data_IF_335744929602
#
_entry.id   IF_335744929602
#
_cell.length_a   1.000
_cell.length_b   1.000
_cell.length_c   1.000
_cell.angle_alpha   90.00
_cell.angle_beta   90.00
_cell.angle_gamma   90.00
#
_symmetry.space_group_name_H-M   'P 1'
#
loop_
_entity.id
_entity.type
_entity.pdbx_description
1 polymer ?
#
# COMPACT_ATOMS: atom_id res chain seq x y z
N UNK A 1 -13.85 -24.70 -20.04
CA UNK A 1 -13.55 -23.37 -20.11
C UNK A 1 -14.58 -22.79 -20.91
N UNK A 2 -15.59 -22.03 -21.30
CA UNK A 2 -16.52 -21.31 -21.93
C UNK A 2 -15.89 -19.88 -21.58
N UNK A 3 -15.56 -18.99 -22.91
CA UNK A 3 -15.55 -17.76 -22.39
C UNK A 3 -16.89 -16.88 -22.53
N UNK A 4 -17.06 -15.65 -22.02
CA UNK A 4 -18.05 -15.29 -22.49
C UNK A 4 -17.53 -13.35 -22.72
N UNK A 5 -17.62 -13.13 -24.23
CA UNK A 5 -17.28 -11.79 -24.22
C UNK A 5 -18.33 -10.99 -24.58
N UNK A 6 -17.90 -9.69 -23.49
CA UNK A 6 -19.65 -8.82 -24.25
C UNK A 6 -18.92 -8.04 -24.75
N UNK A 7 -19.27 -7.56 -26.15
CA UNK A 7 -19.35 -6.32 -26.32
C UNK A 7 -19.33 -4.85 -26.14
N UNK A 8 -19.08 -3.81 -26.49
CA UNK A 8 -18.99 -2.97 -26.03
C UNK A 8 -20.80 -2.25 -25.49
N UNK A 9 -20.96 -2.74 -23.73
CA UNK A 9 -22.32 -2.54 -23.29
C UNK A 9 -21.92 -0.96 -22.64
N UNK A 10 -22.95 -0.08 -22.82
CA UNK A 10 -23.20 1.42 -22.20
C UNK A 10 -24.09 1.15 -21.06
N UNK A 11 -23.28 1.72 -19.54
CA UNK A 11 -23.67 1.84 -18.51
C UNK A 11 -23.70 2.91 -18.51
N UNK A 12 -24.82 3.99 -18.47
CA UNK A 12 -25.25 5.00 -18.36
C UNK A 12 -24.48 6.09 -19.77
N UNK A 13 -23.22 6.92 -19.53
CA UNK A 13 -22.58 7.50 -20.47
C UNK A 13 -21.41 6.66 -20.95
N UNK A 14 -20.71 5.49 -20.37
CA UNK A 14 -19.36 5.03 -20.20
C UNK A 14 -19.70 3.14 -21.43
N UNK A 15 -19.44 3.67 -22.26
CA UNK A 15 -19.24 2.02 -22.90
C UNK A 15 -18.24 1.10 -22.06
N UNK A 16 -18.34 0.06 -21.84
CA UNK A 16 -17.12 -0.82 -21.11
C UNK A 16 -17.37 -2.03 -22.49
N UNK A 17 -16.36 -2.47 -22.60
CA UNK A 17 -16.10 -3.72 -22.91
C UNK A 17 -15.15 -4.63 -22.11
N UNK A 18 -15.31 -5.96 -22.31
CA UNK A 18 -14.46 -6.62 -21.45
C UNK A 18 -14.51 -8.10 -21.74
N UNK A 19 -13.39 -9.03 -21.56
CA UNK A 19 -13.30 -10.58 -21.63
C UNK A 19 -13.73 -10.94 -20.15
N UNK A 20 -14.22 -12.05 -20.17
CA UNK A 20 -14.47 -12.60 -18.68
C UNK A 20 -14.18 -14.44 -19.05
N UNK A 21 -13.77 -14.97 -18.10
CA UNK A 21 -12.91 -16.67 -18.40
C UNK A 21 -14.29 -17.16 -17.55
N UNK A 22 -15.20 -17.98 -17.67
CA UNK A 22 -16.31 -18.82 -16.75
C UNK A 22 -15.40 -20.33 -16.49
N UNK A 23 -15.53 -20.76 -15.30
CA UNK A 23 -15.45 -21.72 -15.07
C UNK A 23 -16.80 -22.84 -14.96
N UNK A 24 -16.20 -23.93 -14.82
CA UNK A 24 -17.77 -25.15 -14.99
C UNK A 24 -18.42 -24.65 -13.87
N UNK A 25 -19.65 -24.35 -13.93
CA UNK A 25 -20.97 -23.98 -14.06
C UNK A 25 -21.32 -22.38 -13.36
N UNK A 26 -20.16 -21.90 -13.67
CA UNK A 26 -20.62 -20.40 -13.57
C UNK A 26 -20.21 -19.56 -12.35
N UNK A 27 -19.82 -20.78 -11.27
CA UNK A 27 -19.35 -20.58 -10.28
C UNK A 27 -18.16 -19.40 -10.10
N UNK A 28 -17.46 -19.50 -10.75
CA UNK A 28 -15.95 -19.02 -11.13
C UNK A 28 -16.16 -18.09 -12.46
N UNK A 29 -15.63 -16.30 -12.26
CA UNK A 29 -16.14 -15.84 -13.18
C UNK A 29 -14.50 -15.15 -12.96
N UNK A 30 -13.87 -14.54 -13.73
CA UNK A 30 -12.14 -14.06 -14.05
C UNK A 30 -12.44 -13.05 -15.25
N UNK A 31 -11.79 -12.09 -14.74
CA UNK A 31 -11.67 -11.12 -15.87
C UNK A 31 -10.38 -11.01 -16.09
N UNK A 32 -10.05 -11.14 -18.31
CA UNK A 32 -8.75 -10.55 -18.45
C UNK A 32 -7.71 -9.06 -17.74
N UNK A 33 -8.63 -8.13 -17.43
CA UNK A 33 -7.78 -7.13 -16.93
C UNK A 33 -7.14 -7.69 -14.75
N UNK A 34 -7.45 -8.80 -14.73
CA UNK A 34 -7.05 -9.06 -13.54
C UNK A 34 -6.96 -8.00 -12.16
N UNK A 35 -7.77 -6.98 -11.98
CA UNK A 35 -8.05 -6.32 -11.13
C UNK A 35 -8.60 -7.20 -9.36
N UNK A 36 -9.09 -8.11 -9.59
CA UNK A 36 -9.63 -8.74 -8.55
C UNK A 36 -8.50 -10.07 -8.14
N UNK A 37 -7.56 -10.33 -8.51
CA UNK A 37 -6.13 -11.06 -9.04
C UNK A 37 -5.38 -10.35 -8.03
N UNK A 38 -5.37 -8.91 -8.19
CA UNK A 38 -4.64 -7.66 -7.87
C UNK A 38 -4.71 -7.03 -6.64
N UNK A 39 -5.97 -6.58 -6.49
CA UNK A 39 -6.86 -5.75 -5.45
C UNK A 39 -7.45 -6.41 -4.75
N UNK A 40 -8.13 -7.64 -5.15
CA UNK A 40 -9.36 -8.10 -4.38
C UNK A 40 -10.85 -7.63 -4.39
N UNK A 41 -10.55 -6.89 -5.48
CA UNK A 41 -11.35 -5.54 -5.99
C UNK A 41 -12.36 -6.05 -7.22
N UNK A 42 -13.71 -6.59 -7.01
CA UNK A 42 -14.13 -6.66 -8.53
C UNK A 42 -14.19 -5.55 -9.64
N UNK A 43 -13.53 -5.87 -11.09
CA UNK A 43 -13.48 -4.56 -11.66
C UNK A 43 -15.48 -4.29 -11.95
N UNK A 44 -14.41 -3.20 -13.41
CA UNK A 44 -16.00 -2.87 -13.87
C UNK A 44 -16.56 -3.94 -14.80
N UNK A 45 -15.84 -4.53 -15.33
CA UNK A 45 -16.04 -5.45 -16.17
C UNK A 45 -16.83 -6.18 -15.51
N UNK A 46 -16.48 -7.29 -14.43
CA UNK A 46 -17.26 -8.30 -13.61
C UNK A 46 -18.41 -7.88 -12.87
N UNK A 47 -18.13 -5.90 -12.61
CA UNK A 47 -19.36 -5.74 -12.32
C UNK A 47 -20.43 -5.59 -13.19
N UNK A 48 -19.83 -5.32 -14.71
CA UNK A 48 -21.06 -5.86 -15.96
C UNK A 48 -21.64 -6.68 -16.56
N UNK A 49 -20.69 -7.87 -16.14
CA UNK A 49 -21.09 -8.87 -16.46
C UNK A 49 -22.37 -9.50 -15.34
N UNK A 50 -21.89 -9.20 -14.19
CA UNK A 50 -23.07 -9.59 -12.77
C UNK A 50 -24.15 -8.78 -12.92
N UNK A 51 -24.40 -7.80 -13.83
CA UNK A 51 -25.29 -7.19 -14.28
C UNK A 51 -26.22 -7.70 -14.89
N UNK A 52 -25.32 -7.94 -16.07
CA UNK A 52 -26.13 -8.24 -17.31
C UNK A 52 -26.37 -9.92 -17.50
N UNK A 53 -26.02 -10.87 -16.57
CA UNK A 53 -26.77 -12.10 -16.02
C UNK A 53 -27.60 -12.07 -14.47
N UNK A 54 -28.04 -10.61 -14.10
CA UNK A 54 -29.04 -10.44 -13.41
C UNK A 54 -28.61 -11.15 -12.21
N UNK A 55 -27.01 -11.74 -11.89
CA UNK A 55 -27.09 -11.89 -10.57
C UNK A 55 -26.93 -11.05 -10.04
N UNK A 56 -28.07 -10.81 -8.47
CA UNK A 56 -28.16 -9.81 -7.39
C UNK A 56 -27.12 -10.24 -6.21
N UNK A 57 -26.54 -11.79 -6.27
CA UNK A 57 -25.84 -11.87 -4.91
C UNK A 57 -24.35 -12.13 -5.75
N UNK A 58 -23.33 -10.95 -4.70
CA UNK A 58 -22.08 -11.11 -5.31
C UNK A 58 -21.72 -12.83 -5.33
N UNK A 59 -21.02 -13.42 -5.95
CA UNK A 59 -20.50 -14.83 -5.94
C UNK A 59 -19.11 -14.84 -5.04
N UNK A 60 -19.61 -15.97 -3.82
CA UNK A 60 -18.72 -16.03 -3.05
C UNK A 60 -17.14 -16.33 -3.38
N UNK A 61 -16.73 -16.69 -4.72
CA UNK A 61 -15.71 -16.38 -5.29
C UNK A 61 -14.59 -15.04 -5.40
N UNK A 62 -15.87 -14.64 -5.50
CA UNK A 62 -15.63 -12.66 -5.73
C UNK A 62 -15.44 -12.02 -4.13
N UNK A 63 -15.45 -12.54 -3.00
CA UNK A 63 -15.38 -12.18 -1.85
C UNK A 63 -13.94 -12.58 -1.27
N UNK A 64 -13.09 -11.93 -1.20
CA UNK A 64 -11.38 -11.94 -0.58
C UNK A 64 -12.08 -11.89 1.05
N UNK A 65 -11.00 -12.83 1.99
CA UNK A 65 -10.90 -12.93 3.37
C UNK A 65 -10.61 -11.43 3.97
N UNK A 66 -10.02 -10.42 2.97
CA UNK A 66 -9.99 -9.25 3.91
C UNK A 66 -11.16 -8.17 3.63
N UNK A 67 -12.05 -8.44 3.19
CA UNK A 67 -13.83 -8.49 3.16
C UNK A 67 -14.56 -8.99 4.52
N UNK A 68 -13.97 -10.11 4.45
CA UNK A 68 -15.04 -10.99 5.57
C UNK A 68 -14.72 -10.33 6.48
N UNK A 69 -15.52 -10.03 7.42
CA UNK A 69 -15.46 -9.81 8.89
C UNK A 69 -15.74 -10.83 9.48
N UNK A 70 -14.37 -11.61 9.59
CA UNK A 70 -13.71 -13.48 10.32
C UNK A 70 -14.15 -12.25 11.61
N UNK A 71 -14.53 -12.57 12.50
CA UNK A 71 -14.41 -12.29 13.96
C UNK A 71 -13.55 -12.46 14.14
N UNK A 72 -12.05 -11.93 13.95
CA UNK A 72 -11.01 -12.77 15.03
C UNK A 72 -11.02 -12.84 16.05
N UNK A 73 -11.58 -13.90 16.92
CA UNK A 73 -11.22 -14.26 18.01
C UNK A 73 -9.83 -13.27 18.40
N UNK A 74 -9.55 -12.16 18.30
CA UNK A 74 -8.48 -11.42 19.23
C UNK A 74 -8.63 -12.32 20.64
N UNK A 75 -8.05 -12.85 20.97
CA UNK A 75 -7.72 -13.19 22.03
C UNK A 75 -7.14 -12.11 22.87
N UNK A 76 -7.93 -11.35 23.56
CA UNK A 76 -7.82 -9.93 24.38
C UNK A 76 -6.31 -10.29 24.82
N UNK A 77 -5.24 -9.68 24.31
CA UNK A 77 -4.09 -10.06 24.85
C UNK A 77 -3.75 -9.09 26.19
N UNK A 78 -3.85 -10.53 27.09
CA UNK A 78 -3.64 -10.01 28.93
C UNK A 78 -4.68 -9.71 29.36
N UNK A 79 -5.52 -9.72 30.47
CA UNK A 79 -5.88 -9.30 31.50
C UNK A 79 -4.30 -8.57 32.13
N UNK A 80 -3.62 -7.22 31.62
CA UNK A 80 -2.94 -6.76 32.17
C UNK A 80 -3.73 -5.63 32.44
N UNK A 81 -4.18 -5.58 34.11
CA UNK A 81 -4.12 -4.57 35.02
C UNK A 81 -2.90 -3.84 34.57
N UNK A 82 -2.38 -3.16 33.93
CA UNK A 82 -1.53 -2.44 34.32
C UNK A 82 -2.38 -0.82 35.03
N UNK A 83 -1.02 -0.71 36.17
CA UNK A 83 -2.18 0.21 37.12
C UNK A 83 -1.86 1.27 35.90
N UNK A 84 -3.32 1.66 36.19
CA UNK A 84 -3.51 2.97 35.96
C UNK A 84 -2.67 4.57 35.97
N UNK A 85 -1.29 4.52 35.52
CA UNK A 85 -0.81 5.49 35.62
C UNK A 85 -1.39 6.52 34.83
N UNK A 86 -2.01 7.63 35.93
CA UNK A 86 -3.12 8.83 34.75
C UNK A 86 -2.68 9.14 33.98
N UNK A 87 -2.40 8.49 32.69
CA UNK A 87 -2.24 9.64 31.36
C UNK A 87 -3.49 10.04 31.12
N UNK A 88 -3.82 11.38 31.12
CA UNK A 88 -5.24 11.94 30.44
C UNK A 88 -5.29 11.55 29.47
N UNK A 89 -5.77 10.06 29.03
CA UNK A 89 -6.00 9.56 27.81
C UNK A 89 -6.62 8.27 28.31
N UNK A 90 -8.08 8.22 28.01
CA UNK A 90 -9.16 7.77 28.44
C UNK A 90 -9.43 6.51 27.14
N UNK A 91 -8.75 6.39 26.05
CA UNK A 91 -9.20 5.56 24.98
C UNK A 91 -8.55 4.03 25.34
N UNK A 92 -7.78 3.67 26.48
CA UNK A 92 -7.41 2.17 26.71
C UNK A 92 -8.67 1.72 27.88
N UNK A 93 -9.53 3.11 28.74
CA UNK A 93 -10.34 2.15 29.82
C UNK A 93 -11.98 2.60 28.77
N UNK A 94 -11.91 3.26 27.85
CA UNK A 94 -12.98 3.02 26.93
C UNK A 94 -12.90 1.59 26.17
N UNK A 95 -11.62 1.24 25.54
CA UNK A 95 -11.67 0.18 24.75
C UNK A 95 -12.06 -1.05 25.91
N UNK A 96 -11.51 -1.34 27.60
CA UNK A 96 -11.96 -2.70 28.04
C UNK A 96 -13.39 -2.26 28.58
N UNK A 97 -14.34 -1.33 28.46
CA UNK A 97 -15.98 -1.14 28.71
C UNK A 97 -15.88 -1.46 27.45
N UNK A 98 -15.83 -1.32 26.35
CA UNK A 98 -16.20 -2.02 25.12
C UNK A 98 -16.33 -3.20 24.92
N UNK A 99 -14.75 -4.19 25.29
CA UNK A 99 -14.74 -5.45 25.55
C UNK A 99 -15.65 -5.92 26.34
N UNK A 100 -15.76 -5.96 27.54
CA UNK A 100 -16.44 -6.28 28.80
C UNK A 100 -18.31 -6.42 28.04
N UNK A 101 -18.48 -4.68 27.68
CA UNK A 101 -19.69 -4.90 27.00
C UNK A 101 -20.60 -5.90 26.45
N UNK A 102 -19.45 -6.00 25.00
CA UNK A 102 -19.82 -6.45 24.31
C UNK A 102 -20.40 -7.97 24.00
N UNK A 103 -19.67 -8.56 25.72
CA UNK A 103 -20.50 -9.80 25.79
C UNK A 103 -22.07 -10.13 25.97
N UNK A 104 -22.49 -8.70 26.36
CA UNK A 104 -24.39 -9.23 26.34
C UNK A 104 -24.82 -8.21 26.15
N UNK A 105 -26.34 -7.84 25.51
CA UNK A 105 -26.84 -6.89 25.54
C UNK A 105 -27.13 -5.62 26.30
N UNK A 106 -27.58 -5.97 27.57
CA UNK A 106 -27.97 -5.31 28.71
C UNK A 106 -26.68 -4.89 29.02
N UNK A 107 -25.46 -5.45 28.96
CA UNK A 107 -23.92 -4.54 29.00
C UNK A 107 -23.62 -3.20 28.24
N UNK A 108 -24.23 -3.89 27.41
CA UNK A 108 -24.31 -2.75 25.99
C UNK A 108 -24.75 -1.40 26.21
N UNK A 109 -26.07 -1.52 26.33
CA UNK A 109 -27.08 -0.54 27.07
C UNK A 109 -26.69 0.21 28.34
N UNK A 110 -25.96 -0.71 29.05
CA UNK A 110 -25.49 -0.31 29.93
C UNK A 110 -24.40 0.84 29.87
N UNK A 111 -23.58 0.23 29.29
CA UNK A 111 -22.06 0.99 29.11
C UNK A 111 -22.61 2.32 28.01
N UNK A 112 -23.52 2.43 27.16
CA UNK A 112 -24.24 3.38 25.97
C UNK A 112 -24.76 4.79 27.00
N UNK A 113 -25.45 4.30 28.39
CA UNK A 113 -25.92 4.92 28.91
C UNK A 113 -24.74 6.15 30.09
N UNK A 114 -23.69 5.34 30.35
CA UNK A 114 -22.75 5.86 31.09
C UNK A 114 -22.37 6.94 30.02
N UNK A 115 -21.98 6.29 28.87
CA UNK A 115 -21.21 7.17 27.89
C UNK A 115 -22.10 8.64 27.48
N UNK A 116 -23.36 8.26 27.43
CA UNK A 116 -24.59 9.43 26.91
C UNK A 116 -24.61 10.86 28.21
N UNK A 117 -24.90 9.86 29.24
CA UNK A 117 -24.72 10.87 30.55
C UNK A 117 -23.78 11.51 30.87
N UNK A 118 -22.46 10.89 30.78
CA UNK A 118 -20.76 11.47 30.46
C UNK A 118 -20.70 12.90 29.44
N UNK A 119 -21.40 12.41 28.47
CA UNK A 119 -21.08 13.44 27.17
C UNK A 119 -22.00 14.33 28.08
N UNK A 120 -23.18 14.44 27.95
CA UNK A 120 -24.36 15.55 28.33
C UNK A 120 -23.90 16.31 29.70
N UNK A 121 -23.24 15.69 30.42
CA UNK A 121 -22.28 16.02 31.57
C UNK A 121 -21.15 16.96 31.29
N UNK A 122 -20.37 17.02 30.33
CA UNK A 122 -19.31 17.44 29.75
C UNK A 122 -19.41 18.41 29.05
N UNK A 123 -20.46 18.80 28.26
CA UNK A 123 -21.01 19.43 26.62
C UNK A 123 -21.84 20.44 27.83
N UNK A 124 -20.97 21.38 28.14
CA UNK A 124 -21.40 23.37 28.72
C UNK A 124 -22.02 23.31 27.37
N UNK A 125 -22.99 24.31 27.36
CA UNK A 125 -23.95 24.33 26.63
C UNK A 125 -23.36 25.94 25.73
N UNK A 126 -21.37 26.01 25.79
CA UNK A 126 -20.93 27.03 25.17
C UNK A 126 -19.97 26.61 23.98
N UNK A 127 -20.33 25.74 23.34
CA UNK A 127 -19.69 25.40 22.27
C UNK A 127 -20.80 24.70 21.46
N UNK A 128 -21.64 25.86 20.61
CA UNK A 128 -22.04 25.95 19.51
C UNK A 128 -20.95 26.09 18.31
N UNK A 129 -20.25 25.01 17.99
CA UNK A 129 -19.67 24.91 16.73
C UNK A 129 -19.95 23.90 16.29
N UNK A 130 -20.89 23.60 15.39
CA UNK A 130 -21.76 22.86 14.65
C UNK A 130 -20.69 22.72 13.39
N UNK A 131 -19.84 22.33 13.40
CA UNK A 131 -18.70 21.92 12.25
C UNK A 131 -19.45 20.51 11.74
N UNK A 132 -20.14 21.19 10.68
CA UNK A 132 -21.05 20.15 9.74
C UNK A 132 -20.28 18.79 9.11
N UNK A 133 -20.30 17.68 10.12
CA UNK A 133 -19.33 16.50 10.15
C UNK A 133 -20.00 16.22 8.16
N UNK A 134 -19.23 16.84 7.11
CA UNK A 134 -19.71 16.38 5.76
C UNK A 134 -19.10 15.05 5.85
N UNK A 135 -19.99 14.02 6.38
CA UNK A 135 -19.79 12.39 5.34
C UNK A 135 -19.67 12.79 4.31
N UNK A 136 -18.59 12.73 3.76
CA UNK A 136 -17.56 12.80 2.19
C UNK A 136 -18.57 11.46 1.60
N UNK A 137 -19.61 12.04 0.81
CA UNK A 137 -20.69 11.09 0.08
C UNK A 137 -19.76 10.47 -0.75
N UNK A 138 -19.33 9.22 -0.95
CA UNK A 138 -18.84 8.46 -2.05
C UNK A 138 -19.64 8.65 -3.12
N UNK A 139 -19.72 9.62 -3.80
CA UNK A 139 -20.24 9.75 -5.30
C UNK A 139 -19.12 10.22 -6.24
N UNK A 140 -17.60 10.21 -5.69
CA UNK A 140 -16.32 10.37 -6.42
C UNK A 140 -16.15 9.34 -7.64
N UNK A 141 -17.06 8.52 -8.33
CA UNK A 141 -17.04 7.96 -9.40
C UNK A 141 -16.81 8.68 -11.06
N UNK A 142 -17.24 9.59 -10.74
CA UNK A 142 -17.22 10.75 -11.74
C UNK A 142 -15.72 11.51 -11.85
N UNK A 143 -14.70 11.00 -12.68
CA UNK A 143 -13.96 11.76 -13.12
C UNK A 143 -14.05 12.57 -14.71
N UNK A 144 -14.79 13.35 -14.87
CA UNK A 144 -14.93 14.41 -15.62
C UNK A 144 -14.20 15.56 -15.22
N UNK A 145 -12.82 15.38 -14.92
CA UNK A 145 -11.98 16.84 -14.69
C UNK A 145 -11.76 17.80 -16.38
N UNK A 146 -12.54 18.77 -16.06
CA UNK A 146 -12.68 19.61 -17.47
C UNK A 146 -11.93 20.79 -16.83
N UNK A 147 -11.02 20.75 -15.71
CA UNK A 147 -9.74 21.58 -15.99
C UNK A 147 -8.69 21.00 -16.46
N UNK A 148 -8.12 22.30 -18.00
CA UNK A 148 -6.71 21.99 -17.67
C UNK A 148 -5.92 22.17 -16.85
N UNK A 149 -6.27 20.98 -15.97
CA UNK A 149 -4.51 21.15 -14.90
C UNK A 149 -3.46 21.43 -15.67
N UNK A 150 -2.71 22.48 -15.45
CA UNK A 150 -1.36 22.36 -15.87
C UNK A 150 -0.80 22.08 -15.23
N UNK A 151 -0.20 20.86 -15.69
CA UNK A 151 0.63 19.89 -15.00
C UNK A 151 1.69 20.22 -15.16
N UNK A 152 2.74 21.62 -14.04
CA UNK A 152 3.49 21.61 -13.90
C UNK A 152 4.64 20.28 -13.21
N UNK A 153 5.69 20.38 -13.24
CA UNK A 153 6.39 19.31 -12.41
C UNK A 153 6.40 19.30 -10.71
N UNK A 154 6.18 18.07 -10.28
CA UNK A 154 6.18 18.32 -8.86
C UNK A 154 6.84 18.88 -7.68
N UNK A 155 6.24 19.60 -7.06
CA UNK A 155 6.99 20.27 -6.05
C UNK A 155 7.51 19.17 -5.49
N UNK A 156 9.65 19.34 -5.62
CA UNK A 156 10.46 17.94 -5.28
C UNK A 156 10.12 18.02 -3.63
N UNK A 157 9.29 17.36 -3.20
CA UNK A 157 8.48 16.88 -2.19
C UNK A 157 10.70 16.41 -1.33
N UNK A 158 11.26 16.47 -0.38
CA UNK A 158 12.34 15.54 0.43
C UNK A 158 11.99 14.88 0.93
N UNK A 159 12.16 13.62 0.02
CA UNK A 159 12.62 12.05 0.20
C UNK A 159 13.12 11.52 1.83
N UNK A 160 12.65 10.61 2.39
CA UNK A 160 13.10 10.44 3.63
C UNK A 160 14.56 9.91 2.98
N UNK A 161 15.64 9.83 3.60
CA UNK A 161 17.18 9.98 3.17
C UNK A 161 18.10 11.73 2.74
N UNK A 162 17.14 12.35 2.92
CA UNK A 162 17.58 13.25 2.13
C UNK A 162 18.12 14.87 2.67
N UNK A 163 19.49 13.76 3.06
CA UNK A 163 20.91 14.08 4.21
C UNK A 163 20.36 15.48 5.51
N UNK A 164 20.29 15.33 6.80
CA UNK A 164 20.12 16.65 7.56
C UNK A 164 21.28 17.49 7.20
N UNK A 165 21.08 18.50 7.61
CA UNK A 165 22.81 19.50 8.69
C UNK A 165 22.99 18.55 9.71
N UNK A 166 24.29 18.02 9.70
CA UNK A 166 24.63 17.33 10.57
C UNK A 166 25.39 15.80 10.14
N UNK A 167 24.77 15.47 8.98
CA UNK A 167 25.89 14.07 8.39
C UNK A 167 27.26 14.86 8.37
N UNK A 168 28.59 14.31 8.64
CA UNK A 168 29.72 15.06 7.95
C UNK A 168 29.91 14.73 6.72
N UNK A 169 30.44 15.37 5.53
CA UNK A 169 30.60 15.52 4.53
C UNK A 169 30.91 14.07 3.84
N UNK A 170 30.58 13.50 2.77
CA UNK A 170 31.27 12.33 2.25
C UNK A 170 32.76 12.25 2.08
N UNK A 171 33.34 13.52 2.13
CA UNK A 171 34.64 13.34 2.38
C UNK A 171 35.23 13.76 3.92
N UNK A 172 34.61 13.45 5.21
CA UNK A 172 35.25 13.06 6.29
C UNK A 172 35.84 11.51 6.01
N UNK A 173 36.81 11.62 7.01
CA UNK A 173 37.58 10.37 6.78
C UNK A 173 37.14 8.99 7.71
N UNK A 174 36.35 8.81 8.07
CA UNK A 174 34.81 8.09 9.11
C UNK A 174 34.53 7.39 7.70
N UNK A 175 33.61 8.28 6.68
CA UNK A 175 33.35 7.26 5.80
C UNK A 175 33.86 7.13 4.08
N UNK A 176 34.97 7.85 4.13
CA UNK A 176 35.75 7.20 3.04
C UNK A 176 36.24 5.82 3.26
N UNK A 177 35.38 4.94 1.98
CA UNK A 177 35.67 3.47 2.17
C UNK A 177 37.31 3.30 1.58
N UNK A 178 38.00 2.56 2.40
CA UNK A 178 39.45 2.26 1.92
C UNK A 178 39.57 1.82 0.79
N UNK A 179 38.51 1.90 0.05
CA UNK A 179 38.81 1.63 -1.17
C UNK A 179 39.29 2.64 -2.45
N UNK A 180 39.12 3.77 -2.08
CA UNK A 180 39.24 4.89 -2.29
C UNK A 180 40.96 5.27 -2.17
N UNK A 181 41.51 4.78 -1.08
CA UNK A 181 43.04 5.25 -0.41
C UNK A 181 43.63 3.58 -1.62
N UNK A 182 43.09 2.98 -2.02
CA UNK A 182 44.11 2.03 -3.13
C UNK A 182 43.72 2.87 -3.94
N UNK A 183 44.45 3.54 -4.76
CA UNK A 183 44.76 3.80 -5.91
C UNK A 183 44.96 2.29 -6.71
N UNK A 184 44.41 2.01 -7.60
CA UNK A 184 44.49 1.07 -8.50
C UNK A 184 45.93 0.75 -8.85
N UNK A 185 46.88 -0.57 -8.34
CA UNK A 185 48.04 -0.95 -9.02
C UNK A 185 47.97 -1.01 -10.52
N UNK A 186 48.76 -0.09 -10.92
CA UNK A 186 48.77 -0.49 -13.15
C UNK A 186 49.18 -1.47 -12.93
N UNK A 187 48.61 -2.68 -13.62
CA UNK A 187 48.95 -3.94 -13.64
C UNK A 187 49.89 -4.06 -14.78
N UNK A 188 51.36 -4.70 -14.55
CA UNK A 188 52.74 -4.47 -15.25
C UNK A 188 52.43 -5.42 -16.62
N UNK A 189 53.14 -5.56 -17.54
CA UNK A 189 52.78 -6.52 -18.49
C UNK A 189 53.48 -7.05 -17.78
N UNK A 190 53.15 -8.36 -18.20
CA UNK A 190 53.67 -10.12 -17.39
C UNK A 190 55.05 -9.89 -18.72
N UNK A 191 55.40 -10.01 -19.69
CA UNK A 191 56.26 -9.94 -20.71
C UNK A 191 57.52 -9.05 -20.16
N UNK A 192 57.21 -7.56 -20.62
CA UNK A 192 58.74 -6.88 -19.99
C UNK A 192 58.78 -6.09 -18.88
N UNK A 193 57.31 -6.25 -18.13
CA UNK A 193 57.63 -5.62 -16.64
C UNK A 193 57.07 -4.19 -16.48
N UNK A 194 56.82 -3.27 -17.56
CA UNK A 194 56.43 -1.91 -17.86
C UNK A 194 55.05 -1.71 -17.77
N UNK A 195 54.72 -0.91 -17.41
CA UNK A 195 53.12 -0.18 -16.67
C UNK A 195 52.28 0.18 -17.76
N UNK A 196 51.33 -0.02 -17.91
CA UNK A 196 50.58 1.09 -19.40
C UNK A 196 50.49 0.05 -20.60
N UNK A 197 50.28 -1.17 -20.71
CA UNK A 197 50.04 -2.18 -21.74
C UNK A 197 50.26 -3.28 -21.32
N UNK A 198 49.12 -4.21 -21.62
CA UNK A 198 49.04 -5.83 -21.43
C UNK A 198 49.94 -6.85 -22.59
N UNK A 199 49.88 -8.47 -22.02
CA UNK A 199 50.80 -9.08 -22.49
C UNK A 199 50.37 -9.20 -23.59
N UNK A 200 49.64 -8.89 -24.34
CA UNK A 200 48.59 -8.98 -25.68
C UNK A 200 48.39 -7.62 -26.43
N UNK A 201 49.33 -6.74 -26.13
CA UNK A 201 49.94 -5.55 -27.06
C UNK A 201 51.34 -4.98 -26.66
N UNK A 202 52.32 -5.95 -26.43
CA UNK A 202 53.43 -5.80 -25.59
C UNK A 202 54.38 -5.42 -26.85
N UNK A 203 55.13 -4.02 -26.96
CA UNK A 203 55.78 -3.91 -28.10
C UNK A 203 57.12 -4.76 -28.11
N UNK A 204 57.42 -5.69 -26.85
CA UNK A 204 58.93 -6.25 -26.86
C UNK A 204 57.98 -8.22 -26.92
N UNK A 205 57.04 -8.05 -27.50
CA UNK A 205 57.02 -9.10 -27.92
C UNK A 205 56.92 -10.20 -29.04
N UNK A 206 57.38 -9.31 -30.10
CA UNK A 206 58.13 -9.91 -31.45
C UNK A 206 59.93 -10.07 -31.11
N UNK A 207 60.12 -9.49 -30.19
CA UNK A 207 61.89 -10.07 -29.67
C UNK A 207 61.69 -11.68 -29.03
N UNK A 208 60.80 -12.18 -28.40
CA UNK A 208 60.46 -13.30 -27.82
C UNK A 208 60.09 -14.10 -28.72
N UNK A 209 59.62 -14.49 -30.08
CA UNK A 209 59.09 -15.16 -31.05
C UNK A 209 60.79 -15.58 -32.03
N UNK A 210 62.28 -15.17 -31.33
CA UNK A 210 62.82 -15.49 -32.18
C UNK A 210 63.81 -16.34 -31.69
N UNK A 211 63.22 -17.15 -30.44
CA UNK A 211 64.51 -18.13 -29.45
C UNK A 211 62.87 -19.25 -28.60
N UNK A 212 62.56 -19.80 -29.98
CA UNK A 212 61.65 -21.32 -30.28
C UNK A 212 62.24 -22.35 -31.01
#
# INVERSE_FOLDING_TARGET
MKNQIFDAVSIGSFEVSGTIHIGDEGVYAKCTCRLFESFGIPCRHLICYLTLNTISILPETLVCNRWRALQRQRTTTSSHTTELKDTRNLRPLFNHLVSLAGESEAKIIYARKILEDGIESTTDNKTGSVIAKDYGSITRFHYSNTQSIDIGNPEVARTKGCGHRGRPSKYSERFISKRMNNVPKQRSCSICGIKGHDKRSCPSKDHICQQE
#
